data_IF_222928277938
#
_entry.id   IF_222928277938
#
_cell.length_a   1.000
_cell.length_b   1.000
_cell.length_c   1.000
_cell.angle_alpha   90.00
_cell.angle_beta   90.00
_cell.angle_gamma   90.00
#
_symmetry.space_group_name_H-M   'P 1'
#
loop_
_entity.id
_entity.type
_entity.pdbx_description
1 polymer ?
#
# COMPACT_ATOMS: atom_id res chain seq x y z
N UNK A 1 13.95 14.27 -3.66
CA UNK A 1 13.26 15.42 -2.57
C UNK A 1 11.63 15.47 -2.31
N UNK A 2 10.98 15.26 -3.63
CA UNK A 2 9.58 15.47 -3.56
C UNK A 2 8.55 14.32 -2.66
N UNK A 3 9.48 13.30 -3.15
CA UNK A 3 8.85 11.71 -2.46
C UNK A 3 9.28 11.80 -0.74
N UNK A 4 10.52 12.25 -0.18
CA UNK A 4 10.41 12.73 1.18
C UNK A 4 9.65 13.63 1.98
N UNK A 5 8.97 14.66 1.28
CA UNK A 5 8.23 15.48 2.14
C UNK A 5 7.05 14.03 1.93
N UNK A 6 6.18 13.64 1.19
CA UNK A 6 5.10 12.66 1.61
C UNK A 6 5.65 11.77 2.86
N UNK A 7 6.92 11.24 2.93
CA UNK A 7 7.54 10.56 3.61
C UNK A 7 7.26 11.20 5.24
N UNK A 8 7.73 12.02 5.30
CA UNK A 8 8.03 13.12 6.49
C UNK A 8 6.52 13.14 6.88
N UNK A 9 5.07 13.52 6.04
CA UNK A 9 3.46 13.36 6.63
C UNK A 9 3.10 12.37 6.73
N UNK A 10 3.47 10.94 6.02
CA UNK A 10 3.08 9.82 6.64
C UNK A 10 3.48 9.26 8.06
N UNK A 11 4.85 9.77 8.40
CA UNK A 11 5.54 9.73 9.53
C UNK A 11 4.86 10.50 10.90
N UNK A 12 4.60 11.65 10.48
CA UNK A 12 3.78 12.58 11.07
C UNK A 12 2.29 11.63 11.77
N UNK A 13 1.53 11.64 10.27
CA UNK A 13 0.02 10.85 10.85
C UNK A 13 0.43 9.49 11.70
N UNK A 14 1.32 8.66 11.33
CA UNK A 14 2.15 7.63 12.40
C UNK A 14 1.75 7.97 13.47
N UNK A 15 2.73 8.78 13.86
CA UNK A 15 3.07 9.29 15.30
C UNK A 15 1.81 9.83 16.18
N UNK A 16 1.02 10.82 15.50
CA UNK A 16 0.03 11.26 15.64
C UNK A 16 -1.12 11.09 16.09
N UNK A 17 -1.68 10.19 15.15
CA UNK A 17 -3.08 9.58 15.06
C UNK A 17 -2.66 7.99 15.33
N UNK A 18 -1.87 7.37 14.78
CA UNK A 18 -1.88 5.60 14.74
C UNK A 18 -1.24 5.11 15.79
N UNK A 19 0.00 5.38 16.16
CA UNK A 19 0.58 5.18 17.72
C UNK A 19 -0.09 5.17 18.74
N UNK A 20 -0.84 6.29 18.81
CA UNK A 20 -1.98 6.55 20.08
C UNK A 20 -2.95 5.65 20.55
N UNK A 21 -3.70 5.64 19.28
CA UNK A 21 -4.44 4.71 18.85
C UNK A 21 -4.12 3.02 19.58
N UNK A 22 -3.19 2.40 18.72
CA UNK A 22 -2.50 1.64 18.34
C UNK A 22 -1.67 0.89 20.11
N UNK A 23 -1.57 1.95 20.38
CA UNK A 23 -0.99 1.81 21.67
C UNK A 23 -1.68 0.94 23.43
N UNK A 24 -2.80 1.60 23.19
CA UNK A 24 -3.85 1.45 23.54
C UNK A 24 -4.60 -0.19 23.45
N UNK A 25 -4.40 -0.63 22.46
CA UNK A 25 -5.20 -2.03 22.12
C UNK A 25 -4.38 -2.99 22.14
N UNK A 26 -2.63 -2.81 22.87
CA UNK A 26 -2.45 -4.00 22.92
C UNK A 26 -0.92 -3.71 22.40
N UNK A 27 0.23 -4.38 22.19
CA UNK A 27 1.87 -4.79 22.24
C UNK A 27 1.36 -5.68 20.48
N UNK A 28 0.98 -6.68 20.72
CA UNK A 28 0.41 -7.28 19.31
C UNK A 28 -0.16 -6.84 18.49
N UNK A 29 -1.27 -5.82 19.01
CA UNK A 29 -1.78 -5.03 17.79
C UNK A 29 -1.29 -3.90 16.92
N UNK A 30 -0.71 -3.49 18.33
CA UNK A 30 0.60 -2.36 17.58
C UNK A 30 1.52 -3.10 16.77
N UNK A 31 1.75 -4.17 17.12
CA UNK A 31 3.28 -5.00 15.96
C UNK A 31 2.53 -4.82 14.45
N UNK A 32 1.15 -5.97 14.37
CA UNK A 32 0.88 -5.88 13.22
C UNK A 32 0.31 -4.69 12.61
N UNK A 33 -0.63 -3.73 13.06
CA UNK A 33 -0.66 -2.82 12.35
C UNK A 33 0.27 -1.65 12.11
N UNK A 34 1.56 -1.43 12.80
CA UNK A 34 2.83 -0.76 12.58
C UNK A 34 3.32 -1.61 11.02
N UNK A 35 3.31 -2.66 10.44
CA UNK A 35 3.88 -3.06 9.80
C UNK A 35 2.75 -3.26 8.49
N UNK A 36 1.56 -3.56 8.28
CA UNK A 36 0.19 -2.71 7.46
C UNK A 36 0.65 -1.56 7.37
N UNK A 37 0.76 -0.42 8.03
CA UNK A 37 1.36 0.81 7.74
C UNK A 37 2.46 1.25 7.20
N UNK A 38 3.62 0.24 7.60
CA UNK A 38 4.78 0.59 6.49
C UNK A 38 4.79 0.02 5.02
N UNK A 39 3.89 -1.58 4.94
CA UNK A 39 3.42 -2.02 3.96
C UNK A 39 2.67 -0.99 2.99
N UNK A 40 1.60 -0.34 3.46
CA UNK A 40 1.08 0.31 2.70
C UNK A 40 1.90 1.62 2.46
N UNK A 41 2.89 2.05 3.23
CA UNK A 41 3.78 3.42 2.73
C UNK A 41 4.64 2.73 1.60
N UNK A 42 4.57 1.34 1.63
CA UNK A 42 6.06 1.11 0.33
C UNK A 42 5.06 1.14 -1.25
N UNK A 43 3.68 0.22 -0.69
CA UNK A 43 2.56 0.56 -2.21
C UNK A 43 2.46 1.96 -2.55
N UNK A 44 1.71 2.72 -1.40
CA UNK A 44 1.86 4.52 -2.18
C UNK A 44 3.02 4.77 -2.39
N UNK A 45 4.12 4.43 -2.18
CA UNK A 45 5.31 5.16 -2.99
C UNK A 45 5.66 4.22 -4.26
N UNK A 46 5.50 3.02 -4.48
CA UNK A 46 6.01 2.49 -5.34
C UNK A 46 4.47 2.53 -6.78
N UNK A 47 3.58 3.64 -6.32
CA UNK A 47 2.23 3.43 -7.03
C UNK A 47 1.94 5.18 -7.20
N UNK A 48 1.67 6.12 -6.34
CA UNK A 48 1.30 6.76 -6.24
C UNK A 48 2.40 8.23 -5.90
N UNK A 49 3.26 8.11 -5.57
CA UNK A 49 4.59 8.97 -5.06
C UNK A 49 5.23 9.87 -6.60
N UNK A 50 5.07 11.02 -6.31
CA UNK A 50 4.91 11.79 -5.13
C UNK A 50 3.27 12.48 -5.66
N UNK A 51 2.74 12.52 -4.37
CA UNK A 51 1.34 12.60 -4.23
C UNK A 51 1.05 14.17 -3.85
N UNK A 52 1.48 14.61 -2.52
CA UNK A 52 1.39 16.29 -2.20
C UNK A 52 1.96 17.17 -3.37
N UNK A 53 2.94 16.88 -4.21
CA UNK A 53 3.28 17.85 -5.53
C UNK A 53 2.41 17.60 -6.38
N UNK A 54 1.46 16.18 -6.45
CA UNK A 54 0.68 16.48 -7.36
C UNK A 54 -1.02 16.95 -7.49
N UNK A 55 -0.96 16.46 -6.12
CA UNK A 55 -2.78 17.07 -6.04
C UNK A 55 -2.71 18.66 -6.30
N UNK A 56 -2.30 19.54 -6.27
CA UNK A 56 -2.81 20.87 -6.56
C UNK A 56 -2.70 20.82 -8.62
N UNK A 57 -2.34 19.81 -8.99
CA UNK A 57 -1.68 20.20 -11.06
C UNK A 57 -3.31 19.27 -10.90
N UNK A 58 -3.76 18.14 -10.37
CA UNK A 58 -4.97 17.29 -10.55
C UNK A 58 -6.14 18.06 -11.78
N UNK A 59 -6.67 19.59 -11.46
CA UNK A 59 -7.19 20.11 -12.16
C UNK A 59 -6.74 20.93 -13.56
N UNK A 60 -5.52 20.54 -13.65
CA UNK A 60 -4.44 21.14 -15.09
C UNK A 60 -4.77 20.27 -15.62
N UNK A 61 -4.92 19.20 -15.85
CA UNK A 61 -4.70 17.78 -16.99
C UNK A 61 -5.90 17.59 -17.73
N UNK A 62 -5.48 17.69 -19.11
CA UNK A 62 -7.02 17.63 -19.90
C UNK A 62 -7.24 15.72 -19.60
N UNK A 63 -8.49 15.70 -19.87
CA UNK A 63 -8.96 14.00 -19.42
C UNK A 63 -8.38 13.27 -20.96
N UNK A 64 -7.42 12.14 -20.40
CA UNK A 64 -7.07 11.59 -21.60
C UNK A 64 -7.93 10.01 -21.63
N UNK A 65 -7.74 9.58 -22.63
CA UNK A 65 -8.79 8.32 -22.04
C UNK A 65 -8.09 7.09 -21.90
N UNK A 66 -8.34 6.53 -20.52
CA UNK A 66 -7.47 5.57 -19.70
C UNK A 66 -7.45 4.07 -20.50
N UNK A 67 -6.88 3.78 -21.11
CA UNK A 67 -7.07 2.01 -21.32
C UNK A 67 -7.27 0.89 -20.42
N UNK A 68 -8.61 0.54 -20.01
CA UNK A 68 -9.46 -0.40 -18.87
C UNK A 68 -8.95 -1.66 -19.73
N UNK A 69 -8.67 -2.13 -20.73
CA UNK A 69 -8.35 -3.71 -21.07
C UNK A 69 -6.95 -4.17 -20.50
N UNK A 70 -7.71 -5.52 -20.32
CA UNK A 70 -7.02 -6.40 -18.95
C UNK A 70 -5.78 -6.76 -19.67
N UNK A 71 -4.57 -6.69 -18.83
CA UNK A 71 -3.70 -7.58 -19.64
C UNK A 71 -2.95 -7.39 -21.04
N UNK A 72 -3.54 -5.80 -21.25
CA UNK A 72 -3.02 -5.27 -23.09
C UNK A 72 -2.13 -5.03 -22.96
N UNK A 73 -0.82 -4.76 -21.97
CA UNK A 73 0.47 -5.02 -22.20
C UNK A 73 1.52 -5.97 -22.00
N UNK A 74 0.83 -7.61 -21.38
CA UNK A 74 1.31 -9.02 -21.25
C UNK A 74 1.20 -9.44 -22.99
N UNK A 75 -0.27 -8.80 -23.21
CA UNK A 75 -0.95 -9.38 -24.61
C UNK A 75 0.01 -8.95 -25.83
N UNK A 76 0.12 -7.83 -25.87
CA UNK A 76 0.79 -7.07 -27.06
C UNK A 76 2.76 -6.94 -26.62
N UNK A 77 3.03 -7.76 -25.69
CA UNK A 77 4.52 -7.18 -24.94
C UNK A 77 5.50 -5.94 -24.71
N UNK A 78 4.29 -5.01 -24.58
CA UNK A 78 4.69 -4.03 -24.78
C UNK A 78 5.52 -3.03 -23.06
N UNK A 79 6.20 -2.10 -23.46
CA UNK A 79 7.44 -2.09 -22.46
C UNK A 79 7.73 -3.05 -21.52
N UNK A 80 7.73 -2.73 -20.14
CA UNK A 80 8.08 -3.31 -19.56
C UNK A 80 7.45 -4.20 -18.06
N UNK A 81 5.96 -5.00 -18.85
CA UNK A 81 5.31 -5.54 -18.14
C UNK A 81 5.60 -6.97 -17.41
N UNK A 82 6.58 -7.28 -17.30
CA UNK A 82 6.91 -8.31 -16.53
C UNK A 82 7.72 -7.72 -15.05
N UNK A 83 7.95 -6.36 -15.28
CA UNK A 83 8.71 -5.83 -13.85
C UNK A 83 6.64 -5.35 -13.19
N UNK A 84 6.00 -5.17 -14.16
CA UNK A 84 4.68 -4.94 -13.40
C UNK A 84 4.04 -5.64 -13.14
N UNK A 85 3.67 -6.84 -13.73
CA UNK A 85 3.32 -8.31 -13.46
C UNK A 85 4.01 -8.17 -12.01
N UNK A 86 5.52 -8.71 -12.09
CA UNK A 86 6.22 -8.83 -10.88
C UNK A 86 5.51 -7.68 -9.53
N UNK A 87 5.83 -6.85 -9.64
CA UNK A 87 5.42 -5.78 -8.45
C UNK A 87 4.10 -5.85 -8.79
N UNK A 88 2.81 -6.21 -8.96
CA UNK A 88 1.43 -6.26 -8.91
C UNK A 88 1.13 -7.27 -8.16
N UNK A 89 2.15 -8.53 -8.27
CA UNK A 89 2.03 -9.91 -7.46
C UNK A 89 2.83 -9.71 -5.81
N UNK A 90 3.67 -8.83 -6.20
CA UNK A 90 4.50 -8.95 -4.41
C UNK A 90 3.44 -7.69 -3.75
N UNK A 91 3.16 -6.71 -4.10
CA UNK A 91 2.34 -5.99 -3.60
C UNK A 91 1.08 -6.62 -3.12
N UNK A 92 0.52 -7.31 -3.93
CA UNK A 92 -0.76 -7.97 -3.50
C UNK A 92 -0.67 -9.15 -2.39
N UNK A 93 0.71 -9.87 -2.11
CA UNK A 93 0.59 -11.09 -1.15
C UNK A 93 0.70 -10.68 0.06
N UNK A 94 1.39 -9.18 0.38
CA UNK A 94 0.91 -9.36 2.04
C UNK A 94 -0.46 -8.64 2.53
N UNK A 95 -1.14 -8.14 1.80
CA UNK A 95 -2.68 -8.02 1.98
C UNK A 95 -3.37 -9.26 1.96
N UNK A 96 -2.95 -10.50 1.44
CA UNK A 96 -4.15 -11.45 1.54
C UNK A 96 -3.84 -12.13 3.03
N UNK A 97 -2.60 -11.70 3.33
CA UNK A 97 -2.07 -11.98 4.91
C UNK A 97 -2.32 -11.22 5.98
N UNK A 98 -2.09 -9.69 5.94
CA UNK A 98 -1.81 -8.69 6.81
C UNK A 98 -3.69 -8.11 7.84
N UNK A 99 -4.32 -8.39 6.18
CA UNK A 99 -6.07 -8.16 5.80
C UNK A 99 -6.11 -9.25 7.47
N UNK A 100 -6.56 -10.65 7.33
CA UNK A 100 -7.19 -11.30 8.29
C UNK A 100 -6.54 -11.28 9.57
N UNK A 101 -5.04 -10.66 9.91
CA UNK A 101 -4.80 -10.63 11.33
C UNK A 101 -4.91 -8.94 11.81
N UNK A 102 -4.96 -7.78 11.02
CA UNK A 102 -6.01 -6.83 11.68
C UNK A 102 -6.83 -7.08 11.91
N UNK A 103 -7.84 -7.58 11.16
CA UNK A 103 -9.06 -8.02 11.79
C UNK A 103 -9.37 -8.61 13.20
N UNK A 104 -8.45 -10.07 12.90
CA UNK A 104 -8.73 -11.21 13.95
C UNK A 104 -7.89 -10.62 15.31
N UNK A 105 -8.74 -10.34 16.41
CA UNK A 105 -8.17 -10.14 17.45
C UNK A 105 -6.98 -11.20 18.43
N UNK A 106 -7.08 -12.16 17.46
CA UNK A 106 -6.45 -13.58 18.10
C UNK A 106 -5.58 -13.94 16.60
N UNK A 107 -4.86 -13.38 17.32
CA UNK A 107 -3.06 -13.85 16.02
C UNK A 107 -2.83 -15.14 15.93
N UNK A 108 -3.68 -15.82 15.34
CA UNK A 108 -3.49 -17.29 14.55
C UNK A 108 -3.33 -17.24 13.43
N UNK A 109 -1.89 -16.91 13.07
CA UNK A 109 -0.54 -17.01 11.60
C UNK A 109 -1.08 -18.15 10.80
N UNK A 110 -1.07 -19.00 11.83
CA UNK A 110 -1.61 -20.62 10.93
C UNK A 110 -3.45 -20.91 10.53
N UNK A 111 -3.85 -20.26 11.11
CA UNK A 111 -4.83 -19.98 10.47
C UNK A 111 -5.38 -18.96 9.64
N UNK A 112 -4.69 -18.24 9.05
CA UNK A 112 -4.62 -17.78 7.78
C UNK A 112 -4.02 -17.87 7.03
N UNK A 113 -3.08 -19.07 6.75
CA UNK A 113 -2.54 -19.95 6.04
C UNK A 113 -3.32 -21.08 5.72
N UNK A 114 -4.41 -21.54 6.76
CA UNK A 114 -5.26 -22.82 6.30
C UNK A 114 -6.63 -22.23 5.78
N UNK A 115 -6.70 -21.13 5.81
CA UNK A 115 -7.55 -20.14 4.48
C UNK A 115 -7.67 -19.99 3.30
N UNK A 116 -6.73 -20.05 2.96
CA UNK A 116 -6.06 -19.68 1.77
C UNK A 116 -5.75 -20.88 0.93
#
# INVERSE_FOLDING_TARGET
MRELFDFIVLFFIYISMFYRKWKVQGKDVLFINTIMYIYLSFILYLTLMPILVSLPFIFNHPYELMNLVPFVDVTNGRGDFIRQVVLNIVMTIPFGFLLPLVREKKINLLNVIFIL
#
